data_IF_883241605726
#
_entry.id   IF_883241605726
#
_cell.length_a   1.000
_cell.length_b   1.000
_cell.length_c   1.000
_cell.angle_alpha   90.00
_cell.angle_beta   90.00
_cell.angle_gamma   90.00
#
_symmetry.space_group_name_H-M   'P 1'
#
loop_
_entity.id
_entity.type
_entity.pdbx_description
1 polymer ?
#
# COMPACT_ATOMS: atom_id res chain seq x y z
N UNK A 1 -13.68 60.30 -33.71
CA UNK A 1 -14.02 59.37 -35.04
C UNK A 1 -12.34 58.17 -33.77
N UNK A 2 -13.42 57.28 -33.25
CA UNK A 2 -12.35 56.64 -32.33
C UNK A 2 -12.05 55.32 -33.05
N UNK A 3 -11.04 54.71 -33.83
CA UNK A 3 -10.45 53.63 -34.67
C UNK A 3 -10.44 52.46 -33.50
N UNK A 4 -11.35 51.33 -34.04
CA UNK A 4 -11.38 49.97 -32.73
C UNK A 4 -10.03 49.46 -33.86
N UNK A 5 -9.36 48.33 -33.14
CA UNK A 5 -8.66 47.82 -33.34
C UNK A 5 -8.58 46.15 -33.19
N UNK A 6 -9.19 45.90 -34.63
CA UNK A 6 -9.51 44.64 -34.69
C UNK A 6 -8.07 43.14 -34.27
N UNK A 7 -8.58 42.72 -33.36
CA UNK A 7 -7.44 41.76 -32.86
C UNK A 7 -8.18 40.54 -33.52
N UNK A 8 -7.99 40.41 -34.94
CA UNK A 8 -8.31 39.21 -35.06
C UNK A 8 -6.96 37.84 -34.99
N UNK A 9 -7.43 37.10 -34.04
CA UNK A 9 -6.76 35.90 -33.55
C UNK A 9 -6.74 34.60 -34.50
N UNK A 10 -5.52 34.88 -35.05
CA UNK A 10 -4.70 33.73 -36.36
C UNK A 10 -5.77 32.43 -35.78
N UNK A 11 -6.38 31.75 -36.69
CA UNK A 11 -6.99 30.25 -36.65
C UNK A 11 -5.75 29.22 -36.50
N UNK A 12 -3.78 29.70 -36.48
CA UNK A 12 -2.89 28.82 -36.22
C UNK A 12 -2.74 28.95 -34.80
N UNK A 13 -3.06 29.90 -34.17
CA UNK A 13 -2.76 30.27 -32.62
C UNK A 13 -3.80 28.79 -32.16
N UNK A 14 -4.92 28.81 -32.07
CA UNK A 14 -5.74 28.00 -31.51
C UNK A 14 -5.10 26.13 -32.00
N UNK A 15 -5.00 26.31 -33.20
CA UNK A 15 -4.31 24.77 -33.21
C UNK A 15 -3.17 24.23 -32.92
N UNK A 16 -2.19 25.47 -32.45
CA UNK A 16 -0.87 25.26 -32.27
C UNK A 16 -0.82 24.97 -30.57
N UNK A 17 -2.18 25.61 -29.70
CA UNK A 17 -2.64 25.85 -28.56
C UNK A 17 -3.26 24.55 -28.21
N UNK A 18 -4.22 24.06 -28.70
CA UNK A 18 -4.38 22.84 -28.91
C UNK A 18 -3.25 21.53 -28.98
N UNK A 19 -2.58 21.80 -30.14
CA UNK A 19 -1.27 20.77 -30.51
C UNK A 19 -0.60 20.41 -29.03
N UNK A 20 0.19 21.88 -28.92
CA UNK A 20 0.72 22.05 -27.37
C UNK A 20 0.24 21.36 -26.17
N UNK A 21 -1.12 21.07 -26.15
CA UNK A 21 -1.99 20.72 -24.94
C UNK A 21 -1.74 19.58 -25.34
N UNK A 22 -2.42 19.25 -26.73
CA UNK A 22 -2.52 17.48 -26.64
C UNK A 22 -1.01 16.98 -26.26
N UNK A 23 0.03 17.46 -26.92
CA UNK A 23 1.53 16.92 -26.81
C UNK A 23 2.05 17.03 -25.30
N UNK A 24 1.48 17.94 -24.35
CA UNK A 24 1.84 18.01 -23.20
C UNK A 24 1.02 16.49 -22.54
N UNK A 25 -0.17 16.99 -22.28
CA UNK A 25 -0.84 15.04 -22.58
C UNK A 25 0.03 13.98 -22.48
N UNK A 26 0.22 13.82 -24.46
CA UNK A 26 0.67 12.77 -24.59
C UNK A 26 1.91 12.36 -23.99
N UNK A 27 2.56 12.97 -23.30
CA UNK A 27 3.85 13.26 -22.33
C UNK A 27 3.95 12.79 -20.95
N UNK A 28 2.63 13.10 -20.32
CA UNK A 28 2.48 12.53 -18.88
C UNK A 28 2.45 11.57 -18.80
N UNK A 29 3.01 11.03 -17.46
CA UNK A 29 3.02 9.56 -17.40
C UNK A 29 1.44 9.31 -16.47
N UNK A 30 1.37 7.92 -16.55
CA UNK A 30 0.07 7.36 -15.84
C UNK A 30 -0.01 6.34 -15.45
N UNK A 31 -0.07 6.75 -13.44
CA UNK A 31 0.07 5.92 -12.62
C UNK A 31 -1.27 4.99 -12.03
N UNK A 32 -1.56 4.17 -12.15
CA UNK A 32 -2.54 2.88 -11.36
C UNK A 32 -2.28 2.53 -10.31
N UNK A 33 -3.28 3.08 -8.99
CA UNK A 33 -3.11 2.59 -8.19
C UNK A 33 -4.69 2.26 -7.89
N UNK A 34 -4.62 0.70 -7.23
CA UNK A 34 -5.72 -0.44 -6.83
C UNK A 34 -5.00 -0.25 -5.16
N UNK A 35 -6.52 -0.14 -4.77
CA UNK A 35 -7.03 -0.21 -3.10
C UNK A 35 -6.44 1.27 -2.89
N UNK A 36 -6.44 2.60 -3.17
CA UNK A 36 -6.20 3.60 -3.74
C UNK A 36 -6.74 4.78 -2.34
N UNK A 37 -7.56 3.95 -1.73
CA UNK A 37 -8.27 4.89 -0.34
C UNK A 37 -7.87 3.75 0.76
N UNK A 38 -7.58 2.75 0.52
CA UNK A 38 -6.36 2.06 1.87
C UNK A 38 -5.35 2.78 2.34
N UNK A 39 -5.25 2.31 3.36
CA UNK A 39 -3.81 2.83 4.16
C UNK A 39 -2.77 3.15 3.07
N UNK A 40 -2.11 2.13 2.60
CA UNK A 40 -1.24 2.39 1.88
C UNK A 40 -1.32 3.04 0.64
N UNK A 41 -2.59 2.70 0.29
CA UNK A 41 -2.84 3.18 -1.59
C UNK A 41 -2.92 4.82 -1.10
N UNK A 42 -3.90 5.23 0.15
CA UNK A 42 -3.84 6.56 -0.15
C UNK A 42 -2.28 7.61 0.03
N UNK A 43 -1.51 6.79 1.47
CA UNK A 43 -0.02 7.41 1.29
C UNK A 43 0.79 7.34 0.25
N UNK A 44 0.69 6.30 -1.09
CA UNK A 44 1.16 6.52 -1.89
C UNK A 44 0.51 7.35 -3.18
N UNK A 45 -0.79 7.48 -2.69
CA UNK A 45 -1.63 8.68 -3.50
C UNK A 45 -1.16 10.16 -3.71
N UNK A 46 -0.48 10.15 -2.16
CA UNK A 46 -0.58 11.54 -1.32
C UNK A 46 1.27 11.73 -1.87
N UNK A 47 2.12 10.93 -1.91
CA UNK A 47 3.02 10.76 -2.27
C UNK A 47 3.30 10.91 -3.91
N UNK A 48 2.51 10.73 -4.77
CA UNK A 48 2.82 10.44 -5.86
C UNK A 48 2.42 12.61 -6.09
N UNK A 49 0.78 12.40 -5.76
CA UNK A 49 0.65 13.62 -5.98
C UNK A 49 1.85 15.45 -5.62
N UNK A 50 2.41 14.89 -4.05
CA UNK A 50 3.11 15.46 -3.91
C UNK A 50 4.67 15.99 -4.53
N UNK A 51 5.06 14.61 -5.88
CA UNK A 51 6.45 14.17 -6.24
C UNK A 51 6.59 14.52 -7.65
N UNK A 52 5.19 14.41 -8.23
CA UNK A 52 4.92 14.48 -9.63
C UNK A 52 4.11 15.00 -10.27
N UNK A 53 4.11 15.41 -11.67
CA UNK A 53 3.51 15.46 -12.17
C UNK A 53 2.01 14.74 -13.18
N UNK A 54 2.28 13.28 -13.23
CA UNK A 54 1.64 12.22 -13.66
C UNK A 54 0.38 12.72 -13.40
N UNK A 55 -0.28 11.85 -13.96
CA UNK A 55 -1.90 11.65 -13.99
C UNK A 55 -1.77 10.41 -13.07
N UNK A 56 -2.82 10.73 -11.84
CA UNK A 56 -2.66 9.18 -10.80
C UNK A 56 -4.81 8.97 -10.82
N UNK A 57 -4.66 7.04 -11.82
CA UNK A 57 -5.98 7.03 -11.16
C UNK A 57 -5.91 5.86 -10.22
N UNK A 58 -6.62 6.36 -9.32
CA UNK A 58 -7.04 5.37 -8.10
C UNK A 58 -8.16 4.87 -8.11
N UNK A 59 -8.53 3.43 -7.89
CA UNK A 59 -9.69 2.38 -7.44
C UNK A 59 -9.69 2.07 -6.38
N UNK A 60 -10.95 1.86 -5.25
CA UNK A 60 -11.15 1.56 -4.59
C UNK A 60 -12.69 1.44 -3.82
N UNK A 61 -13.29 0.42 -3.68
CA UNK A 61 -14.51 0.30 -3.50
C UNK A 61 -15.10 0.73 -1.95
N UNK A 62 -14.17 1.39 -1.50
CA UNK A 62 -14.10 1.84 0.21
C UNK A 62 -14.85 0.59 1.14
N UNK A 63 -14.82 -0.62 0.93
CA UNK A 63 -15.56 -1.93 1.92
C UNK A 63 -14.45 -1.54 2.97
N UNK A 64 -13.12 -0.87 2.77
CA UNK A 64 -12.15 -0.56 4.26
C UNK A 64 -11.59 1.35 3.89
N UNK A 65 -11.77 1.34 2.91
CA UNK A 65 -10.70 2.45 2.25
C UNK A 65 -11.36 3.49 2.93
N UNK A 66 -11.09 4.99 3.25
CA UNK A 66 -11.53 5.90 3.67
C UNK A 66 -12.02 7.15 2.32
N UNK A 67 -12.83 7.43 1.85
CA UNK A 67 -13.48 8.48 0.73
C UNK A 67 -12.48 9.80 0.50
N UNK A 68 -11.67 10.12 -0.55
CA UNK A 68 -10.68 11.12 -0.79
C UNK A 68 -11.12 12.34 -0.42
N UNK A 69 -12.18 12.81 -0.15
CA UNK A 69 -12.62 14.07 0.02
C UNK A 69 -11.99 14.50 1.50
N UNK A 70 -11.95 13.07 2.28
CA UNK A 70 -11.39 13.28 3.94
C UNK A 70 -10.17 13.59 4.13
N UNK A 71 -9.24 13.31 2.93
CA UNK A 71 -7.71 13.31 3.01
C UNK A 71 -6.88 13.32 2.08
N UNK A 72 -7.75 13.97 1.18
CA UNK A 72 -6.89 14.43 -0.16
C UNK A 72 -6.84 16.17 -0.16
N UNK A 73 -5.99 16.72 -0.19
CA UNK A 73 -5.99 17.63 -0.55
C UNK A 73 -5.58 18.29 -1.76
N UNK A 74 -7.04 18.33 -2.73
CA UNK A 74 -6.96 18.79 -4.01
C UNK A 74 -8.37 19.22 -4.20
N UNK A 75 -8.54 20.24 -5.35
CA UNK A 75 -9.77 20.64 -5.67
C UNK A 75 -10.20 19.99 -6.41
N UNK A 76 -11.64 19.26 -6.13
CA UNK A 76 -12.70 18.80 -7.25
C UNK A 76 -12.88 19.33 -8.49
N UNK A 77 -12.36 18.54 -9.22
CA UNK A 77 -12.25 19.66 -10.99
C UNK A 77 -13.83 19.06 -11.51
N UNK A 78 -14.37 17.65 -11.43
CA UNK A 78 -15.32 16.85 -12.18
C UNK A 78 -15.78 15.90 -11.11
N UNK A 79 -17.40 15.31 -11.46
CA UNK A 79 -17.43 14.07 -10.62
C UNK A 79 -18.53 13.47 -11.73
N UNK A 80 -18.75 12.36 -11.49
CA UNK A 80 -20.01 11.94 -11.94
C UNK A 80 -20.30 10.62 -11.38
N UNK A 81 -21.18 10.08 -11.70
CA UNK A 81 -21.50 8.38 -11.42
C UNK A 81 -20.46 7.42 -10.94
N UNK A 82 -20.15 7.23 -10.00
CA UNK A 82 -18.95 6.46 -9.71
C UNK A 82 -17.54 6.95 -9.68
N UNK A 83 -17.32 8.21 -10.26
CA UNK A 83 -15.99 8.54 -10.38
C UNK A 83 -15.77 10.26 -9.60
N UNK A 84 -14.57 10.60 -9.21
CA UNK A 84 -14.23 12.01 -9.01
C UNK A 84 -13.05 12.63 -9.64
N UNK A 85 -12.48 13.79 -10.03
CA UNK A 85 -11.46 14.24 -10.84
C UNK A 85 -11.10 15.51 -9.56
N UNK A 86 -9.90 15.45 -9.56
CA UNK A 86 -9.05 16.53 -8.10
C UNK A 86 -7.72 16.57 -9.05
N UNK A 87 -8.05 18.59 -8.89
CA UNK A 87 -6.63 18.70 -10.16
C UNK A 87 -6.25 18.66 -10.87
N UNK A 88 -7.59 18.21 -11.94
CA UNK A 88 -7.33 18.06 -13.77
C UNK A 88 -6.37 16.48 -13.96
N UNK A 89 -6.30 16.38 -12.70
CA UNK A 89 -4.96 15.09 -12.88
C UNK A 89 -5.22 13.75 -11.64
N UNK A 90 -6.01 14.01 -10.93
CA UNK A 90 -6.09 12.64 -9.67
C UNK A 90 -7.34 11.91 -10.29
N UNK A 91 -7.68 10.95 -10.44
CA UNK A 91 -8.68 10.71 -11.11
C UNK A 91 -9.19 9.26 -10.33
N UNK A 92 -10.14 9.39 -8.91
CA UNK A 92 -10.67 8.69 -8.37
C UNK A 92 -12.19 7.65 -8.99
N UNK A 93 -12.24 6.07 -8.35
CA UNK A 93 -13.07 5.51 -9.81
C UNK A 93 -13.56 4.51 -8.27
N UNK A 94 -14.85 4.84 -7.76
CA UNK A 94 -15.46 4.09 -6.67
C UNK A 94 -16.17 2.75 -7.69
N UNK A 95 -15.51 1.64 -7.54
CA UNK A 95 -15.45 0.30 -7.69
C UNK A 95 -14.52 -0.50 -7.23
N UNK A 96 -15.32 -1.96 -7.20
CA UNK A 96 -14.56 -3.20 -7.34
C UNK A 96 -13.37 -3.78 -8.15
N UNK A 97 -11.95 -3.20 -7.62
CA UNK A 97 -10.74 -3.45 -8.62
C UNK A 97 -11.05 -5.05 -9.22
N UNK A 98 -11.76 -6.01 -9.35
CA UNK A 98 -12.16 -7.19 -10.32
C UNK A 98 -13.07 -6.18 -11.63
N UNK A 99 -13.59 -6.03 -11.01
CA UNK A 99 -14.91 -5.69 -11.95
C UNK A 99 -14.31 -4.63 -12.84
N UNK A 100 -12.90 -3.76 -12.41
CA UNK A 100 -12.29 -2.81 -13.20
C UNK A 100 -11.22 -3.47 -14.35
N UNK A 101 -10.81 -4.64 -13.34
CA UNK A 101 -9.43 -5.34 -14.33
C UNK A 101 -10.31 -6.02 -15.45
N UNK A 102 -11.34 -6.86 -15.15
CA UNK A 102 -11.88 -7.31 -16.44
C UNK A 102 -12.79 -6.50 -17.36
N UNK A 103 -13.09 -5.42 -16.87
CA UNK A 103 -13.49 -4.00 -17.87
C UNK A 103 -12.37 -3.88 -19.01
N UNK A 104 -11.40 -3.37 -18.26
CA UNK A 104 -9.92 -3.34 -18.84
C UNK A 104 -9.57 -4.29 -19.57
N UNK A 105 -9.64 -5.16 -19.66
CA UNK A 105 -9.79 -6.56 -20.78
C UNK A 105 -10.17 -6.64 -21.67
N UNK A 106 -12.05 -6.18 -21.75
CA UNK A 106 -12.83 -6.48 -22.67
C UNK A 106 -13.33 -5.39 -23.02
N UNK A 107 -13.33 -4.25 -22.36
CA UNK A 107 -14.02 -2.71 -23.18
C UNK A 107 -13.35 -1.65 -22.56
N UNK A 108 -11.94 -1.33 -23.10
CA UNK A 108 -11.05 -0.64 -23.36
C UNK A 108 -11.85 0.95 -23.50
N UNK A 109 -13.04 0.69 -23.94
CA UNK A 109 -13.37 1.95 -25.34
C UNK A 109 -14.18 2.68 -24.26
N UNK A 110 -14.62 1.61 -23.22
CA UNK A 110 -15.76 2.45 -22.18
C UNK A 110 -15.26 3.61 -21.47
N UNK A 111 -13.64 3.09 -20.84
CA UNK A 111 -12.79 3.61 -20.15
C UNK A 111 -12.39 5.12 -20.46
N UNK A 112 -11.63 4.83 -21.47
CA UNK A 112 -12.18 6.14 -22.42
C UNK A 112 -12.96 6.84 -22.89
N UNK A 113 -14.32 6.32 -23.10
CA UNK A 113 -15.36 7.48 -23.18
C UNK A 113 -15.52 7.71 -21.63
N UNK A 114 -15.29 7.32 -20.86
CA UNK A 114 -16.06 7.73 -19.41
C UNK A 114 -15.32 8.22 -18.49
N UNK A 115 -13.64 8.02 -18.47
CA UNK A 115 -12.52 8.85 -17.56
C UNK A 115 -11.60 9.73 -18.92
N UNK A 116 -11.58 9.27 -20.15
CA UNK A 116 -11.04 9.90 -20.89
C UNK A 116 -9.28 8.61 -20.40
N UNK A 117 -9.52 8.16 -20.41
CA UNK A 117 -8.59 6.75 -19.98
C UNK A 117 -8.18 6.18 -20.81
N UNK A 118 -6.73 5.71 -21.13
CA UNK A 118 -6.57 4.84 -22.59
C UNK A 118 -5.48 4.02 -21.42
N UNK A 119 -5.99 2.65 -21.31
CA UNK A 119 -5.40 1.66 -20.19
C UNK A 119 -4.12 1.00 -21.21
N UNK A 120 -4.35 1.27 -22.14
CA UNK A 120 -2.85 0.68 -23.39
C UNK A 120 -1.82 1.43 -22.67
N UNK A 121 -2.37 3.06 -22.05
CA UNK A 121 -1.03 3.88 -21.45
C UNK A 121 -0.09 4.13 -20.20
N UNK A 122 -1.09 3.09 -19.55
CA UNK A 122 -0.64 2.78 -18.07
C UNK A 122 0.77 2.68 -17.74
N UNK A 123 1.66 3.81 -17.29
CA UNK A 123 2.93 3.44 -16.88
C UNK A 123 3.22 2.84 -15.90
N UNK A 124 2.81 3.58 -14.95
CA UNK A 124 3.27 2.65 -13.39
C UNK A 124 2.05 1.77 -13.02
N UNK A 125 2.14 1.07 -12.46
CA UNK A 125 0.84 -0.01 -11.40
C UNK A 125 1.25 -0.14 -9.87
N UNK A 126 0.81 0.27 -8.95
CA UNK A 126 0.56 0.19 -7.50
C UNK A 126 -0.31 -0.84 -7.30
N UNK A 127 -0.23 -1.90 -7.00
CA UNK A 127 -1.14 -2.57 -6.51
C UNK A 127 -1.49 -2.99 -5.48
N UNK A 128 -2.32 -2.34 -4.79
CA UNK A 128 -2.52 -2.23 -2.98
C UNK A 128 -3.94 -3.41 -2.98
N UNK A 129 -4.82 -3.69 -4.15
CA UNK A 129 -6.24 -3.38 -3.79
C UNK A 129 -6.26 -5.18 -2.88
N UNK A 130 -6.83 -5.76 -1.99
CA UNK A 130 -6.43 -6.78 -1.23
C UNK A 130 -7.69 -7.26 0.03
N UNK A 131 -8.33 -8.09 -0.18
CA UNK A 131 -8.72 -8.51 1.28
C UNK A 131 -8.30 -8.65 2.17
N UNK A 132 -7.98 -7.79 3.09
CA UNK A 132 -7.23 -8.05 4.40
C UNK A 132 -7.57 -7.16 5.46
N UNK A 133 -7.17 -7.72 6.46
CA UNK A 133 -7.52 -7.15 7.76
C UNK A 133 -6.52 -7.53 8.58
N UNK A 134 -6.90 -6.97 10.10
CA UNK A 134 -6.16 -7.64 11.08
C UNK A 134 -6.38 -9.25 11.47
N UNK A 135 -5.88 -9.65 12.14
CA UNK A 135 -6.17 -11.22 12.88
C UNK A 135 -7.68 -11.76 12.77
N UNK A 136 -8.52 -11.11 13.46
CA UNK A 136 -9.91 -11.20 13.62
C UNK A 136 -10.80 -11.62 12.06
N UNK A 137 -9.90 -10.70 11.03
CA UNK A 137 -10.60 -11.42 9.75
C UNK A 137 -9.86 -12.15 8.96
N UNK A 138 -8.87 -12.92 9.03
CA UNK A 138 -8.01 -13.83 8.23
C UNK A 138 -8.35 -14.55 9.03
N UNK A 139 -8.76 -14.83 10.46
CA UNK A 139 -8.73 -15.95 10.82
C UNK A 139 -10.82 -16.50 10.85
N UNK A 140 -11.16 -15.08 10.93
CA UNK A 140 -12.69 -15.32 11.10
C UNK A 140 -13.02 -15.79 9.90
N UNK A 141 -12.56 -15.47 8.84
CA UNK A 141 -13.35 -15.83 7.18
C UNK A 141 -12.06 -16.00 6.38
N UNK A 142 -11.61 -16.91 6.16
CA UNK A 142 -10.69 -17.45 5.26
C UNK A 142 -10.83 -17.23 4.08
N UNK A 143 -12.18 -17.56 3.64
CA UNK A 143 -12.96 -17.77 2.20
C UNK A 143 -12.52 -16.76 1.47
N UNK A 144 -13.14 -15.70 2.55
CA UNK A 144 -13.33 -14.41 1.97
C UNK A 144 -12.17 -14.03 1.28
N UNK A 145 -10.66 -14.18 2.45
CA UNK A 145 -9.31 -13.70 2.25
C UNK A 145 -8.81 -14.31 0.77
N UNK A 146 -9.37 -15.72 0.45
CA UNK A 146 -9.04 -16.53 -0.89
C UNK A 146 -9.25 -15.68 -2.12
N UNK A 147 -10.61 -14.58 -1.64
CA UNK A 147 -10.22 -14.34 -3.28
C UNK A 147 -9.94 -13.01 -3.86
N UNK A 148 -8.69 -12.59 -2.78
CA UNK A 148 -7.15 -12.11 -3.28
C UNK A 148 -6.86 -12.90 -4.53
N UNK A 149 -7.04 -14.15 -4.24
CA UNK A 149 -6.25 -14.98 -5.67
C UNK A 149 -6.75 -14.17 -6.91
N UNK A 150 -8.17 -13.90 -7.00
CA UNK A 150 -8.85 -13.86 -8.28
C UNK A 150 -8.49 -12.19 -8.43
N UNK A 151 -8.21 -11.70 -7.51
CA UNK A 151 -8.28 -9.98 -7.65
C UNK A 151 -6.37 -9.89 -8.37
N UNK A 152 -5.90 -10.93 -8.08
CA UNK A 152 -4.00 -10.65 -8.45
C UNK A 152 -4.19 -11.33 -9.70
N UNK A 153 -5.04 -12.57 -9.78
CA UNK A 153 -4.58 -13.29 -11.06
C UNK A 153 -5.42 -12.32 -12.09
N UNK A 154 -6.24 -11.47 -12.22
CA UNK A 154 -6.47 -11.08 -13.32
C UNK A 154 -6.29 -9.67 -13.27
N UNK A 155 -5.60 -8.69 -12.30
CA UNK A 155 -4.58 -7.86 -12.65
C UNK A 155 -3.24 -8.36 -13.52
N UNK A 156 -2.71 -9.25 -13.02
CA UNK A 156 -1.31 -10.03 -13.91
C UNK A 156 -1.32 -10.07 -15.32
N UNK A 157 -2.67 -10.62 -15.62
CA UNK A 157 -3.61 -11.09 -17.01
C UNK A 157 -4.02 -9.91 -17.48
N UNK A 158 -4.17 -8.63 -17.09
CA UNK A 158 -3.91 -7.76 -17.46
C UNK A 158 -2.97 -7.17 -17.91
N UNK A 159 -2.22 -7.27 -16.79
CA UNK A 159 -0.94 -6.02 -17.08
C UNK A 159 0.10 -7.46 -18.01
N UNK A 160 -0.10 -8.48 -18.17
CA UNK A 160 1.03 -8.96 -19.22
C UNK A 160 0.32 -9.15 -20.90
N UNK A 161 -0.64 -8.62 -20.95
CA UNK A 161 -1.44 -8.36 -22.22
C UNK A 161 -0.91 -6.78 -22.80
N UNK A 162 -1.32 -5.58 -21.50
CA UNK A 162 -1.14 -4.24 -22.00
C UNK A 162 0.91 -4.01 -21.91
N UNK A 163 1.28 -4.31 -20.91
CA UNK A 163 2.74 -4.37 -20.20
C UNK A 163 3.07 -3.03 -19.97
N UNK A 164 2.15 -2.52 -18.83
CA UNK A 164 2.79 -1.29 -18.47
C UNK A 164 4.60 -1.10 -17.78
N UNK A 165 4.80 0.14 -17.96
CA UNK A 165 6.49 -0.37 -17.72
C UNK A 165 6.97 -0.56 -16.52
N UNK A 166 6.24 -0.54 -15.25
CA UNK A 166 6.68 -1.31 -14.55
C UNK A 166 5.38 -1.75 -13.49
N UNK A 167 5.30 -2.44 -12.87
CA UNK A 167 4.37 -3.03 -11.42
C UNK A 167 4.98 -3.52 -10.39
N UNK A 168 4.40 -2.69 -9.08
CA UNK A 168 4.61 -3.07 -7.92
C UNK A 168 3.38 -3.98 -7.25
N UNK A 169 3.71 -5.24 -6.96
CA UNK A 169 2.92 -6.47 -6.30
C UNK A 169 3.12 -6.23 -5.10
N UNK A 170 2.29 -6.25 -4.03
CA UNK A 170 1.91 -6.28 -2.23
C UNK A 170 2.16 -7.86 -1.80
N UNK A 171 3.56 -8.28 -1.81
CA UNK A 171 3.40 -9.66 -1.07
C UNK A 171 3.32 -9.37 0.33
N UNK A 172 3.61 -9.85 1.26
CA UNK A 172 3.34 -9.94 2.89
C UNK A 172 4.36 -10.69 3.46
N UNK A 173 4.71 -10.24 4.63
CA UNK A 173 5.37 -10.75 5.75
C UNK A 173 4.29 -12.72 6.22
N UNK A 174 3.40 -12.24 6.01
CA UNK A 174 2.56 -13.08 5.86
C UNK A 174 2.69 -14.78 5.44
N UNK A 175 3.56 -14.33 3.97
CA UNK A 175 3.91 -15.73 2.98
C UNK A 175 5.08 -15.98 3.75
N UNK A 176 6.17 -15.85 4.27
CA UNK A 176 6.93 -16.73 5.47
C UNK A 176 6.22 -18.06 6.25
N UNK A 177 7.28 -19.37 6.24
CA UNK A 177 6.81 -20.45 6.64
C UNK A 177 6.51 -20.06 7.97
N UNK A 178 5.37 -20.22 9.04
CA UNK A 178 5.29 -20.19 9.98
C UNK A 178 5.70 -20.89 11.07
N UNK A 179 6.34 -22.06 10.72
CA UNK A 179 7.28 -22.80 11.29
C UNK A 179 8.75 -21.98 12.48
N UNK A 180 9.11 -20.68 11.29
CA UNK A 180 10.20 -19.85 11.41
C UNK A 180 9.78 -18.65 12.37
N UNK A 181 8.76 -19.02 12.88
CA UNK A 181 8.11 -17.87 13.63
C UNK A 181 7.76 -17.67 15.01
N UNK A 182 8.46 -18.96 15.69
CA UNK A 182 7.92 -19.19 16.98
C UNK A 182 8.74 -18.80 17.88
N UNK A 183 7.88 -19.02 19.19
CA UNK A 183 8.68 -18.63 20.63
C UNK A 183 10.21 -19.16 20.76
N UNK A 184 10.23 -20.27 20.06
CA UNK A 184 11.72 -21.25 20.65
C UNK A 184 13.01 -20.98 19.71
N UNK A 185 12.21 -19.98 18.45
CA UNK A 185 13.33 -19.94 17.25
C UNK A 185 13.05 -18.66 16.47
N UNK A 186 13.01 -17.54 17.06
CA UNK A 186 12.62 -16.37 16.21
C UNK A 186 13.95 -15.72 15.80
N UNK A 187 13.57 -16.28 14.05
CA UNK A 187 14.49 -15.74 13.50
C UNK A 187 14.67 -14.58 12.63
N UNK A 188 14.94 -13.58 12.41
CA UNK A 188 15.33 -12.62 11.25
C UNK A 188 14.94 -13.57 9.90
N UNK A 189 13.78 -12.98 9.39
CA UNK A 189 14.15 -13.69 8.01
C UNK A 189 14.30 -12.93 6.57
N UNK A 190 15.10 -14.10 6.69
CA UNK A 190 15.63 -13.96 4.64
C UNK A 190 14.47 -14.18 3.65
N UNK A 191 14.75 -13.52 2.28
CA UNK A 191 14.05 -13.41 1.16
C UNK A 191 13.92 -15.07 0.74
N UNK A 192 15.62 -15.65 1.34
CA UNK A 192 15.27 -16.83 0.30
C UNK A 192 15.43 -18.11 1.58
N UNK A 193 14.39 -17.65 2.68
CA UNK A 193 13.80 -18.26 3.31
C UNK A 193 12.42 -19.02 2.85
N UNK A 194 11.80 -18.44 1.54
CA UNK A 194 11.11 -18.50 0.68
C UNK A 194 11.32 -19.83 -0.51
N UNK A 195 11.17 -21.04 -0.69
CA UNK A 195 12.11 -21.28 -1.46
C UNK A 195 10.42 -22.26 -1.95
N UNK A 196 10.26 -21.75 -3.81
CA UNK A 196 9.11 -22.73 -4.05
C UNK A 196 9.18 -23.93 -4.34
N UNK A 197 10.79 -24.64 -4.43
CA UNK A 197 11.27 -26.19 -4.38
C UNK A 197 10.69 -26.56 -3.16
N UNK A 198 10.69 -26.00 -2.31
CA UNK A 198 11.16 -26.77 -1.12
C UNK A 198 9.65 -25.96 0.16
N UNK A 199 8.77 -25.68 -0.04
CA UNK A 199 8.08 -24.46 0.89
C UNK A 199 7.17 -25.01 2.07
N UNK A 200 7.47 -23.98 3.07
CA UNK A 200 6.91 -24.28 4.37
C UNK A 200 5.41 -23.22 4.22
N UNK A 201 4.81 -23.90 5.50
CA UNK A 201 3.25 -23.69 5.11
C UNK A 201 3.43 -21.66 5.59
N UNK A 202 2.77 -21.33 4.47
CA UNK A 202 2.72 -19.55 5.25
C UNK A 202 1.31 -19.32 6.29
N UNK A 203 1.32 -18.62 6.36
CA UNK A 203 0.38 -17.93 7.77
C UNK A 203 -1.14 -17.89 6.39
N UNK A 204 -2.02 -18.91 6.48
CA UNK A 204 -3.64 -19.21 6.21
C UNK A 204 -3.54 -18.96 5.16
N UNK A 205 -4.64 -18.72 4.44
CA UNK A 205 -5.27 -17.99 2.92
C UNK A 205 -4.41 -17.12 2.41
N UNK A 206 -4.51 -16.02 3.07
CA UNK A 206 -3.72 -14.53 3.15
C UNK A 206 -2.38 -15.00 2.54
N UNK A 207 -1.49 -15.77 4.11
CA UNK A 207 0.01 -15.91 3.46
C UNK A 207 0.06 -16.62 1.90
N UNK A 208 -0.90 -17.86 1.84
CA UNK A 208 -0.56 -18.35 0.56
C UNK A 208 -1.10 -17.97 -1.30
N UNK A 209 -1.79 -16.95 -0.65
CA UNK A 209 -2.66 -16.02 -1.93
C UNK A 209 -1.71 -15.19 -2.20
N UNK A 210 -0.47 -14.36 -0.97
CA UNK A 210 0.59 -13.42 -1.35
C UNK A 210 1.54 -14.56 -1.83
N UNK A 211 1.78 -15.53 -1.63
CA UNK A 211 3.24 -16.60 -2.07
C UNK A 211 2.63 -16.69 -2.99
N UNK A 212 1.35 -17.07 -3.89
CA UNK A 212 0.64 -17.54 -5.07
C UNK A 212 0.89 -16.17 -6.21
N UNK A 213 0.99 -14.95 -5.73
CA UNK A 213 1.40 -13.86 -6.44
C UNK A 213 2.33 -13.51 -6.73
N UNK A 214 3.18 -13.99 -5.87
CA UNK A 214 4.76 -13.64 -6.11
C UNK A 214 5.45 -14.62 -7.09
N UNK A 215 4.72 -15.72 -7.19
CA UNK A 215 5.04 -16.78 -8.36
C UNK A 215 4.45 -15.92 -9.38
N UNK A 216 3.24 -15.58 -9.56
CA UNK A 216 2.40 -15.43 -10.87
C UNK A 216 3.74 -14.14 -11.24
N UNK A 217 4.28 -13.25 -10.05
CA UNK A 217 5.03 -12.17 -10.53
C UNK A 217 6.73 -13.02 -11.14
N UNK A 218 7.07 -13.98 -11.11
CA UNK A 218 7.81 -14.02 -11.13
C UNK A 218 7.41 -14.47 -12.77
N UNK A 219 6.60 -15.56 -13.48
CA UNK A 219 5.75 -15.85 -13.99
C UNK A 219 5.81 -14.95 -15.11
N UNK A 220 5.18 -13.42 -14.75
CA UNK A 220 4.78 -12.44 -15.59
C UNK A 220 5.99 -11.67 -16.11
N UNK A 221 7.46 -11.75 -15.51
CA UNK A 221 8.50 -10.93 -15.61
C UNK A 221 9.17 -12.21 -16.23
N UNK A 222 9.55 -13.29 -16.55
CA UNK A 222 9.89 -14.93 -17.15
C UNK A 222 9.32 -14.61 -18.70
N UNK A 223 7.95 -14.88 -18.46
CA UNK A 223 7.65 -15.71 -19.74
C UNK A 223 7.07 -14.33 -20.62
N UNK A 224 6.50 -12.89 -19.85
CA UNK A 224 5.77 -12.29 -20.66
C UNK A 224 6.59 -10.68 -20.70
N UNK A 225 7.47 -10.72 -20.20
CA UNK A 225 8.69 -9.39 -20.02
C UNK A 225 8.37 -8.31 -19.05
N UNK A 226 7.10 -8.84 -18.61
CA UNK A 226 6.67 -7.21 -17.37
C UNK A 226 7.35 -7.19 -16.65
N UNK A 227 7.84 -5.67 -16.20
CA UNK A 227 9.01 -5.90 -15.10
C UNK A 227 8.28 -5.41 -13.75
N UNK A 228 8.71 -6.43 -13.34
CA UNK A 228 7.48 -6.59 -11.71
C UNK A 228 8.43 -6.72 -10.37
N UNK A 229 8.17 -5.51 -9.62
CA UNK A 229 8.95 -5.66 -8.31
C UNK A 229 7.55 -6.34 -6.96
N UNK A 230 8.01 -7.19 -6.47
CA UNK A 230 7.73 -7.72 -5.14
C UNK A 230 8.29 -7.10 -3.78
N UNK A 231 7.01 -6.83 -3.45
CA UNK A 231 7.66 -6.29 -2.10
C UNK A 231 6.95 -6.86 -0.75
N UNK A 232 7.45 -7.51 0.32
CA UNK A 232 7.48 -8.14 1.20
C UNK A 232 7.62 -6.98 2.72
N UNK A 233 5.91 -5.71 3.14
CA UNK A 233 6.40 -5.31 4.00
C UNK A 233 5.99 -6.04 5.44
N UNK A 234 6.57 -5.74 6.45
CA UNK A 234 6.12 -6.16 7.61
C UNK A 234 5.31 -5.47 8.19
N UNK A 235 5.56 -5.11 9.70
CA UNK A 235 4.35 -4.01 10.22
C UNK A 235 4.11 -2.62 10.18
N UNK A 236 4.25 -2.62 9.13
CA UNK A 236 3.94 -1.05 8.56
C UNK A 236 2.74 -0.15 9.17
N UNK A 237 3.05 1.03 10.04
CA UNK A 237 2.11 2.14 10.84
C UNK A 237 2.21 2.99 10.13
N UNK A 238 1.00 4.21 10.76
CA UNK A 238 1.59 5.38 10.42
C UNK A 238 0.26 6.60 11.12
N UNK A 239 0.17 7.21 10.41
CA UNK A 239 -0.51 8.83 12.15
C UNK A 239 -2.12 8.12 11.38
N UNK A 240 -2.58 7.69 10.05
CA UNK A 240 -3.98 7.73 9.35
C UNK A 240 -4.45 6.54 9.42
N UNK A 241 -3.58 5.33 10.05
CA UNK A 241 -3.80 4.19 9.90
C UNK A 241 -5.39 3.99 10.89
N UNK A 242 -5.73 2.75 10.35
CA UNK A 242 -7.35 2.12 11.52
C UNK A 242 -7.26 1.57 12.61
N UNK A 243 -7.88 1.86 13.30
CA UNK A 243 -8.14 1.48 14.75
C UNK A 243 -7.99 -0.02 14.88
N UNK A 244 -8.50 -0.56 13.87
CA UNK A 244 -8.58 -2.10 13.83
C UNK A 244 -7.18 -2.88 14.01
N UNK A 245 -5.77 -1.90 13.74
CA UNK A 245 -4.73 -2.18 13.88
C UNK A 245 -4.07 -1.62 15.54
N UNK A 246 -2.93 -2.76 15.59
CA UNK A 246 -2.34 -2.49 16.97
C UNK A 246 -1.53 -1.19 17.30
N UNK A 247 -0.99 -0.24 16.60
CA UNK A 247 -0.33 0.60 16.45
C UNK A 247 -1.08 2.02 17.03
N UNK A 248 -1.95 2.03 16.08
CA UNK A 248 -2.97 3.33 16.28
C UNK A 248 -4.06 2.75 17.54
N UNK A 249 -4.43 1.82 17.58
CA UNK A 249 -5.36 1.08 18.76
C UNK A 249 -4.12 1.69 20.51
N UNK A 250 -3.14 0.80 20.44
CA UNK A 250 -2.43 1.31 21.30
C UNK A 250 -2.46 3.04 21.58
N UNK A 251 -2.27 3.72 20.56
CA UNK A 251 -1.59 4.59 20.82
C UNK A 251 -3.25 5.93 21.33
N UNK A 252 -4.36 5.38 20.78
CA UNK A 252 -5.55 5.98 21.19
C UNK A 252 -5.82 5.79 22.58
N UNK A 253 -5.29 4.59 22.81
CA UNK A 253 -5.78 4.02 24.58
C UNK A 253 -4.72 4.43 25.53
N UNK A 254 -2.90 4.87 25.32
CA UNK A 254 -2.43 5.54 26.25
C UNK A 254 -2.53 7.24 25.75
N UNK A 255 -3.60 7.58 25.14
CA UNK A 255 -3.72 8.75 24.66
C UNK A 255 -4.87 9.30 25.92
N UNK A 256 -5.61 8.38 26.29
CA UNK A 256 -6.15 8.03 27.24
C UNK A 256 -6.04 7.89 28.61
N UNK A 257 -5.03 7.42 28.80
CA UNK A 257 -4.05 7.29 30.11
C UNK A 257 -5.12 5.97 30.45
N UNK A 258 -5.20 5.07 29.88
CA UNK A 258 -6.09 3.33 30.26
C UNK A 258 -4.68 3.44 31.46
N UNK A 259 -5.38 2.86 32.61
CA UNK A 259 -5.01 1.92 33.66
C UNK A 259 -5.78 1.20 34.09
N UNK A 260 -6.02 -0.33 33.89
CA UNK A 260 -4.58 -1.10 33.58
C UNK A 260 -4.68 -1.27 32.10
N UNK A 261 -3.34 -1.34 31.74
CA UNK A 261 -3.37 -1.50 30.18
C UNK A 261 -3.33 -3.03 29.81
N UNK A 262 -4.31 -3.50 28.94
CA UNK A 262 -4.91 -4.58 28.94
C UNK A 262 -3.68 -5.01 27.57
N UNK A 263 -3.01 -5.74 27.27
CA UNK A 263 -2.48 -6.74 26.25
C UNK A 263 -3.02 -7.88 26.08
N UNK A 264 -2.93 -8.22 24.62
CA UNK A 264 -3.53 -9.71 24.68
C UNK A 264 -2.41 -10.67 24.14
N UNK A 265 -2.06 -11.93 25.16
CA UNK A 265 -0.98 -12.52 24.86
C UNK A 265 -0.83 -12.45 26.27
N UNK A 266 0.93 -12.38 25.67
CA UNK A 266 1.77 -11.86 27.55
C UNK A 266 2.32 -10.61 27.10
N UNK A 267 2.19 -10.06 25.73
CA UNK A 267 2.57 -8.68 25.34
C UNK A 267 4.27 -8.93 24.77
N UNK A 268 4.72 -10.23 25.13
CA UNK A 268 6.22 -10.49 24.68
C UNK A 268 5.96 -11.05 22.80
N UNK A 269 5.30 -11.08 22.23
CA UNK A 269 5.15 -11.38 20.71
C UNK A 269 5.50 -10.04 20.47
N UNK A 270 6.20 -10.30 19.51
CA UNK A 270 6.86 -9.02 18.55
C UNK A 270 6.72 -8.88 17.06
N UNK A 271 6.93 -7.53 16.79
CA UNK A 271 6.95 -7.90 15.63
C UNK A 271 7.69 -6.44 14.70
N UNK A 272 7.95 -6.46 13.12
CA UNK A 272 9.21 -5.40 13.07
C UNK A 272 8.16 -4.56 12.56
N UNK A 273 8.09 -3.31 13.23
CA UNK A 273 7.48 -1.83 12.90
C UNK A 273 8.01 -1.11 12.04
N UNK A 274 7.65 -0.66 10.99
CA UNK A 274 8.08 0.53 9.80
C UNK A 274 7.20 1.45 9.65
N UNK A 275 8.28 2.51 9.79
CA UNK A 275 6.65 3.86 9.43
C UNK A 275 6.54 4.16 7.97
N UNK A 276 5.20 4.24 7.36
CA UNK A 276 4.61 4.23 6.18
C UNK A 276 5.94 5.00 4.89
N UNK A 277 5.91 5.95 5.98
CA UNK A 277 6.93 6.82 4.68
C UNK A 277 8.27 6.08 4.28
N UNK A 278 8.79 5.15 4.98
CA UNK A 278 9.75 4.43 4.67
C UNK A 278 9.21 3.76 3.88
N UNK A 279 8.06 2.73 3.86
CA UNK A 279 7.59 1.98 3.26
C UNK A 279 7.46 2.49 1.80
N UNK A 280 7.02 3.84 1.52
CA UNK A 280 6.95 4.10 0.50
C UNK A 280 8.10 4.42 -0.27
N UNK A 281 8.89 5.19 0.44
CA UNK A 281 10.03 5.44 -0.24
C UNK A 281 10.53 4.11 -0.63
N UNK A 282 10.99 2.38 -0.19
CA UNK A 282 11.36 1.90 -0.60
C UNK A 282 10.55 1.22 -1.79
N UNK A 283 9.10 1.22 -1.51
CA UNK A 283 8.46 0.90 -2.82
C UNK A 283 9.16 1.54 -4.11
N UNK A 284 9.29 3.28 -3.97
CA UNK A 284 9.46 3.85 -5.22
C UNK A 284 10.82 3.38 -5.56
N UNK A 285 11.91 3.45 -4.73
CA UNK A 285 13.38 2.94 -4.84
C UNK A 285 13.15 1.38 -5.24
N UNK A 286 12.60 0.51 -4.64
CA UNK A 286 12.42 -0.97 -5.38
C UNK A 286 12.53 -1.14 -6.66
N UNK A 287 11.11 0.21 -7.46
CA UNK A 287 10.79 -0.37 -8.45
C UNK A 287 11.69 0.32 -9.91
N UNK A 288 12.26 0.82 -9.31
CA UNK A 288 13.70 1.85 -10.26
C UNK A 288 14.95 0.65 -10.37
N UNK A 289 14.52 0.09 -9.82
CA UNK A 289 16.02 -1.44 -9.95
C UNK A 289 15.83 -2.74 -10.07
N UNK A 290 14.63 -3.24 -9.53
CA UNK A 290 14.05 -4.74 -9.38
C UNK A 290 12.49 -4.76 -10.16
N UNK A 291 13.12 -5.47 -11.28
CA UNK A 291 11.84 -6.13 -12.42
C UNK A 291 11.38 -6.80 -12.95
N UNK A 292 12.17 -8.20 -12.12
CA UNK A 292 12.27 -10.08 -12.45
C UNK A 292 11.62 -10.66 -11.36
N UNK A 293 10.73 -10.00 -11.00
CA UNK A 293 9.57 -10.44 -9.82
C UNK A 293 10.33 -10.79 -8.54
N UNK A 294 11.58 -10.46 -8.26
CA UNK A 294 12.62 -10.69 -6.94
C UNK A 294 11.31 -10.11 -5.76
N UNK A 295 11.25 -10.86 -5.08
CA UNK A 295 10.84 -10.31 -3.39
C UNK A 295 11.64 -9.75 -2.99
N UNK A 296 11.32 -8.13 -1.92
CA UNK A 296 12.19 -8.25 -0.87
C UNK A 296 11.67 -7.21 0.46
N UNK A 297 11.99 -7.60 1.77
CA UNK A 297 11.86 -7.33 2.57
C UNK A 297 11.79 -5.63 3.32
N UNK A 298 10.51 -4.93 3.11
CA UNK A 298 10.44 -4.36 3.71
C UNK A 298 9.98 -4.06 5.68
N UNK A 299 11.26 -3.41 6.07
CA UNK A 299 11.06 -3.68 7.75
C UNK A 299 12.42 -2.72 8.48
N UNK A 300 12.31 -2.99 9.81
CA UNK A 300 13.71 -2.10 10.62
C UNK A 300 14.69 -3.53 10.72
N UNK A 301 14.42 -4.48 10.12
CA UNK A 301 15.52 -5.13 10.72
C UNK A 301 15.41 -5.83 12.94
N UNK A 302 14.44 -5.44 13.47
CA UNK A 302 14.46 -5.37 15.00
C UNK A 302 12.87 -5.81 15.10
N UNK A 303 13.30 -7.00 16.24
CA UNK A 303 11.74 -7.63 16.74
C UNK A 303 11.66 -6.24 17.74
N UNK A 304 10.11 -6.07 17.69
CA UNK A 304 9.78 -4.60 18.66
C UNK A 304 8.47 -5.65 19.37
N UNK A 305 8.25 -5.96 20.51
CA UNK A 305 7.34 -7.01 21.35
C UNK A 305 6.53 -5.53 21.75
N UNK A 306 5.14 -5.92 21.90
CA UNK A 306 3.96 -4.91 22.10
C UNK A 306 3.91 -4.33 23.32
N UNK A 307 4.62 -5.09 24.37
CA UNK A 307 5.19 -4.60 25.46
C UNK A 307 6.05 -3.05 25.37
N UNK A 308 6.84 -3.45 24.50
CA UNK A 308 8.37 -2.11 24.33
C UNK A 308 6.98 -0.61 23.78
N UNK A 309 6.14 -1.84 23.02
CA UNK A 309 5.43 -0.46 22.05
C UNK A 309 4.56 0.51 23.30
N UNK A 310 3.68 -0.32 24.17
CA UNK A 310 2.73 -0.04 24.81
C UNK A 310 3.97 0.95 26.08
N UNK A 311 4.91 0.91 25.88
CA UNK A 311 5.56 1.34 27.08
C UNK A 311 6.41 2.77 26.15
N UNK A 312 6.55 2.27 24.93
CA UNK A 312 7.15 3.80 24.16
C UNK A 312 5.74 5.06 24.02
N UNK A 313 4.66 4.24 24.24
CA UNK A 313 3.42 5.35 23.47
C UNK A 313 3.31 6.23 25.34
N UNK A 314 3.31 5.07 26.47
CA UNK A 314 3.29 5.34 28.26
C UNK A 314 4.07 7.06 28.50
N UNK A 315 5.37 6.69 28.02
CA UNK A 315 6.55 7.27 27.76
C UNK A 315 6.25 9.04 27.23
N UNK A 316 5.69 8.60 26.41
CA UNK A 316 4.81 9.64 25.48
C UNK A 316 4.46 10.82 26.29
N UNK A 317 3.10 9.80 26.81
CA UNK A 317 2.00 10.41 27.26
C UNK A 317 2.17 10.34 28.89
N UNK A 318 3.37 10.47 29.31
CA UNK A 318 3.88 11.19 30.66
C UNK A 318 3.40 9.95 32.05
N UNK A 319 2.90 9.11 31.60
CA UNK A 319 2.47 7.90 32.63
C UNK A 319 2.87 6.50 32.43
N UNK A 320 2.68 5.85 33.66
CA UNK A 320 3.10 4.46 33.92
C UNK A 320 2.06 3.50 34.56
N UNK A 321 1.29 2.41 33.31
CA UNK A 321 0.67 1.66 33.82
C UNK A 321 0.82 0.33 34.27
N UNK A 322 -0.51 -0.14 34.80
CA UNK A 322 -0.31 -1.57 35.35
C UNK A 322 -0.61 -2.14 34.13
N UNK A 323 0.31 -3.19 33.51
CA UNK A 323 0.44 -3.87 32.41
C UNK A 323 -0.38 -4.94 32.53
N UNK A 324 -1.47 -5.42 32.34
CA UNK A 324 -2.79 -6.66 32.46
C UNK A 324 -2.18 -7.34 31.10
N UNK A 325 -1.95 -8.91 31.28
CA UNK A 325 -1.84 -9.48 30.15
C UNK A 325 -3.21 -10.44 30.19
N UNK A 326 -4.32 -10.73 28.75
CA UNK A 326 -4.80 -11.30 28.62
C UNK A 326 -4.89 -12.74 28.01
N UNK A 327 -4.16 -13.35 28.38
CA UNK A 327 -3.67 -15.01 27.83
C UNK A 327 -4.75 -16.13 27.31
N UNK A 328 -5.54 -15.44 27.24
CA UNK A 328 -6.73 -16.21 26.28
C UNK A 328 -7.12 -15.50 25.04
N UNK A 329 -6.51 -14.56 24.40
CA UNK A 329 -6.79 -13.95 23.61
C UNK A 329 -5.73 -14.20 22.34
N UNK A 330 -6.42 -14.43 21.11
CA UNK A 330 -5.17 -15.32 19.92
C UNK A 330 -4.37 -13.50 19.58
N UNK A 331 -2.77 -14.34 19.58
CA UNK A 331 -1.81 -13.79 19.48
C UNK A 331 -1.46 -13.79 18.16
N UNK A 332 -1.58 -14.62 17.17
CA UNK A 332 -1.01 -15.28 16.00
C UNK A 332 0.34 -15.93 15.99
N UNK A 333 1.26 -15.57 14.76
CA UNK A 333 2.77 -16.01 15.26
C UNK A 333 3.68 -15.43 16.42
N UNK A 334 4.06 -15.89 16.98
CA UNK A 334 5.27 -15.18 18.17
C UNK A 334 6.18 -14.09 18.05
N UNK A 335 6.97 -14.52 17.04
CA UNK A 335 7.62 -13.38 16.01
C UNK A 335 7.69 -13.42 14.85
N UNK A 336 7.60 -12.00 14.08
CA UNK A 336 8.00 -11.79 12.91
C UNK A 336 8.86 -10.87 12.54
N UNK A 337 10.07 -10.65 11.88
CA UNK A 337 10.51 -9.51 11.74
C UNK A 337 11.68 -10.09 10.66
N UNK A 338 12.78 -8.92 9.88
CA UNK A 338 13.39 -9.13 8.39
C UNK A 338 14.56 -9.22 8.82
N UNK A 339 15.00 -10.05 8.07
CA UNK A 339 16.55 -9.63 7.84
C UNK A 339 16.98 -8.74 6.42
N UNK A 340 17.38 -7.42 6.68
CA UNK A 340 17.60 -6.17 6.03
C UNK A 340 18.70 -6.52 4.86
N UNK A 341 19.52 -7.33 5.12
CA UNK A 341 20.82 -7.15 4.48
C UNK A 341 20.98 -7.98 2.78
N UNK A 342 19.78 -8.22 2.54
CA UNK A 342 19.49 -7.96 1.07
C UNK A 342 18.94 -7.04 0.33
N UNK A 343 18.18 -6.18 1.31
CA UNK A 343 17.95 -5.14 0.65
C UNK A 343 18.82 -4.08 0.73
N UNK A 344 19.82 -3.75 1.72
CA UNK A 344 20.63 -3.17 2.15
C UNK A 344 21.80 -3.29 0.68
N UNK A 345 22.40 -4.71 0.63
CA UNK A 345 22.77 -4.63 -0.53
C UNK A 345 22.69 -4.21 -1.60
N UNK A 346 21.05 -4.69 -1.89
CA UNK A 346 20.85 -4.34 -3.61
C UNK A 346 20.26 -3.26 -3.85
N UNK A 347 19.86 -2.55 -2.37
CA UNK A 347 19.08 -0.83 -3.04
C UNK A 347 19.67 -0.17 -2.15
N UNK A 348 20.58 -0.31 -1.44
CA UNK A 348 21.15 0.57 -0.39
C UNK A 348 20.18 1.63 0.98
N UNK A 349 19.25 0.63 0.98
CA UNK A 349 18.12 1.31 1.60
C UNK A 349 17.97 1.06 2.65
N UNK A 350 17.82 1.06 3.58
CA UNK A 350 17.39 1.49 5.24
C UNK A 350 15.88 2.46 5.83
N UNK A 351 15.56 2.24 6.09
CA UNK A 351 14.28 2.33 7.42
C UNK A 351 15.25 3.75 8.04
N UNK A 352 14.59 5.13 7.92
CA UNK A 352 15.38 6.76 8.44
C UNK A 352 14.37 6.56 9.55
N UNK A 353 13.33 6.50 10.08
CA UNK A 353 12.13 6.94 11.02
C UNK A 353 12.49 5.59 12.33
N UNK A 354 12.75 6.34 13.14
CA UNK A 354 13.39 5.75 14.28
C UNK A 354 11.78 5.22 14.93
N UNK A 355 11.80 4.20 15.79
CA UNK A 355 9.96 3.59 16.27
C UNK A 355 9.84 4.94 17.62
N UNK A 356 10.88 5.40 18.03
CA UNK A 356 10.30 6.71 18.73
C UNK A 356 9.41 7.85 18.12
N UNK A 357 10.43 8.22 17.20
CA UNK A 357 9.89 9.30 15.94
C UNK A 357 8.47 9.01 15.72
N UNK A 358 8.19 7.71 15.11
CA UNK A 358 7.29 6.65 14.37
C UNK A 358 5.83 7.06 15.50
N UNK A 359 6.23 6.88 16.68
CA UNK A 359 5.38 6.69 17.37
C UNK A 359 5.03 7.53 18.40
N UNK A 360 5.85 8.54 17.91
CA UNK A 360 5.55 10.19 18.83
C UNK A 360 4.59 10.47 17.62
N UNK A 361 4.48 10.58 16.28
CA UNK A 361 4.27 11.52 15.41
C UNK A 361 2.51 10.22 15.69
N UNK A 362 1.90 9.22 15.52
CA UNK A 362 0.68 8.14 15.36
C UNK A 362 0.20 8.43 16.92
N UNK A 363 1.13 8.96 18.18
CA UNK A 363 0.31 9.38 19.65
C UNK A 363 -0.56 10.91 19.38
N UNK A 364 0.66 11.81 18.50
CA UNK A 364 0.21 13.31 18.43
C UNK A 364 -1.08 13.05 17.63
N UNK A 365 -1.21 12.35 16.65
CA UNK A 365 -2.21 12.06 15.60
C UNK A 365 -3.49 11.60 16.29
N UNK A 366 -3.53 10.97 17.23
CA UNK A 366 -4.52 10.08 18.29
C UNK A 366 -4.83 11.15 18.80
N UNK A 367 -4.16 12.21 19.73
CA UNK A 367 -4.62 12.73 20.85
C UNK A 367 -5.69 14.15 19.41
N UNK A 368 -5.13 14.39 18.64
CA UNK A 368 -5.42 15.63 17.75
C UNK A 368 -7.24 14.79 17.27
N UNK A 369 -6.99 13.75 17.18
CA UNK A 369 -8.87 13.36 16.77
C UNK A 369 -9.31 13.17 18.30
N UNK A 370 -8.91 13.37 19.17
CA UNK A 370 -9.66 12.81 20.38
C UNK A 370 -10.21 14.46 20.86
N UNK A 371 -10.52 15.45 20.55
CA UNK A 371 -10.44 17.11 20.71
C UNK A 371 -11.64 16.90 19.52
#
# INVERSE_FOLDING_TARGET
MVKWCDFTISPFHYFTISLTLYICLMIRKTHLITGGCGFVGRNMVKRLQATTDAQIIFIDDLSVGTHPDTWLKAAKTSEGEGFVIYDNRLLFIQADVLHVMLGFASDSDYFFSRYNLDVARINDVFHFAAIVGGRSKIDGDPMAVALDLAIDAHMFYWACRYLPDRMMYPSSSAAYPVDLQTVDGAIALKESDINFKKMGEPDMTYGWSKLTGEYLAKIAASHYGLKVTCIRPFSGYGEDQDLSYPVPAIAARAAKREDPFEVWGSGNQGRDFVHIDDVIDCILLAMDHIHDGTAINIGMGRLTSFNEIIQVFCKIAGYEPTIKPLLDKPVGVHSRYCDMSFVEQRLGWKAKISIEEGMRRVYEAAVAKSV
#
